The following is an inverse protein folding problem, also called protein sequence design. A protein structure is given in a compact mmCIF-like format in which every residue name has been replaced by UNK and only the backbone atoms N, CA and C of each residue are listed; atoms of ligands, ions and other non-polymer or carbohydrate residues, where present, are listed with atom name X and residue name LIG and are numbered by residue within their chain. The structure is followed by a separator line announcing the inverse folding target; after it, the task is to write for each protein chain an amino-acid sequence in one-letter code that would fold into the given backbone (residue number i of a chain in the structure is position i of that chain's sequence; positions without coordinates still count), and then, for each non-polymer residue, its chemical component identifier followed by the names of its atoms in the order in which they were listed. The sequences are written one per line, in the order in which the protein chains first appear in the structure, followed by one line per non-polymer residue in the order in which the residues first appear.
data_IF_834660317892
#
_entry.id   IF_834660317892
#
_cell.length_a   1.000
_cell.length_b   1.000
_cell.length_c   1.000
_cell.angle_alpha   90.00
_cell.angle_beta   90.00
_cell.angle_gamma   90.00
#
_symmetry.space_group_name_H-M   'P 1'
#
loop_
_entity.id
_entity.type
_entity.pdbx_description
1 polymer ?
#
# COMPACT_ATOMS: atom_id res chain seq x y z
N UNK A 1 15.71 -2.78 -11.53
CA UNK A 1 16.85 -1.17 -11.60
C UNK A 1 15.42 -0.35 -12.88
N UNK A 2 15.04 0.82 -11.90
CA UNK A 2 14.39 1.70 -12.61
C UNK A 2 15.59 2.99 -13.56
N UNK A 3 14.77 3.24 -14.26
CA UNK A 3 15.17 4.29 -15.23
C UNK A 3 14.06 5.16 -15.56
N UNK A 4 14.28 6.91 -15.48
CA UNK A 4 13.89 7.76 -15.89
C UNK A 4 15.06 9.03 -16.80
N UNK A 5 14.25 8.73 -17.84
CA UNK A 5 15.35 9.48 -19.03
C UNK A 5 14.98 10.72 -18.77
N UNK A 6 15.75 12.22 -18.66
CA UNK A 6 15.57 13.57 -18.09
C UNK A 6 14.83 14.11 -19.54
N UNK A 7 14.84 15.36 -20.43
CA UNK A 7 14.66 16.09 -21.29
C UNK A 7 15.83 15.76 -22.31
N UNK A 8 16.97 15.97 -21.33
CA UNK A 8 18.41 15.86 -21.92
C UNK A 8 19.01 14.91 -22.26
N UNK A 9 18.35 13.34 -22.00
CA UNK A 9 18.83 12.23 -22.54
C UNK A 9 19.58 11.90 -21.32
N UNK A 10 19.88 12.27 -20.10
CA UNK A 10 20.60 11.22 -19.12
C UNK A 10 19.43 10.91 -18.39
N UNK A 11 20.28 9.43 -18.24
CA UNK A 11 19.63 8.19 -17.50
C UNK A 11 20.24 8.15 -16.39
N UNK A 12 18.85 8.71 -14.91
CA UNK A 12 19.28 8.30 -13.73
C UNK A 12 18.94 7.31 -13.46
N UNK A 13 19.81 6.34 -12.97
CA UNK A 13 19.42 5.03 -12.81
C UNK A 13 18.93 5.16 -11.00
N UNK A 14 17.76 5.08 -10.18
CA UNK A 14 17.28 4.63 -9.43
C UNK A 14 17.29 3.54 -8.31
N UNK A 15 16.91 3.24 -7.21
CA UNK A 15 16.59 2.20 -6.68
C UNK A 15 15.18 2.74 -5.69
N UNK A 16 14.21 2.00 -5.84
CA UNK A 16 12.96 1.96 -5.34
C UNK A 16 12.89 1.03 -4.00
N UNK A 17 12.13 0.98 -3.18
CA UNK A 17 11.81 0.03 -2.27
C UNK A 17 10.52 0.10 -1.51
N UNK A 18 9.53 -0.73 -2.25
CA UNK A 18 8.13 -0.61 -1.16
C UNK A 18 8.13 -1.69 -0.23
N UNK A 19 7.61 -1.19 1.05
CA UNK A 19 7.40 -2.29 2.10
C UNK A 19 5.87 -2.11 2.72
N UNK A 20 4.69 -3.05 2.91
CA UNK A 20 3.79 -2.86 2.76
C UNK A 20 3.67 -3.58 4.28
N UNK A 21 2.96 -3.39 5.10
CA UNK A 21 2.63 -3.69 6.74
C UNK A 21 0.88 -3.40 6.77
N UNK A 22 0.38 -5.07 6.78
CA UNK A 22 -1.10 -4.68 7.27
C UNK A 22 -1.30 -5.57 8.64
N UNK A 23 -2.76 -5.18 9.53
CA UNK A 23 -2.93 -5.68 10.38
C UNK A 23 -5.28 -6.07 9.98
N UNK A 24 -5.62 -7.19 10.56
CA UNK A 24 -6.46 -6.98 10.48
C UNK A 24 -7.24 -7.61 11.18
N UNK A 25 -8.63 -7.98 12.04
CA UNK A 25 -9.29 -8.09 12.54
C UNK A 25 -10.49 -8.39 11.94
N UNK A 26 -11.16 -9.83 12.10
CA UNK A 26 -11.84 -10.07 11.81
C UNK A 26 -13.17 -11.07 12.67
N UNK A 27 -14.15 -10.28 12.88
CA UNK A 27 -15.68 -10.77 13.54
C UNK A 27 -16.68 -11.48 12.81
N UNK A 28 -16.87 -12.55 12.82
CA UNK A 28 -18.34 -13.34 12.55
C UNK A 28 -19.53 -13.50 13.71
N UNK A 29 -20.72 -12.91 13.53
CA UNK A 29 -20.70 -12.72 14.55
C UNK A 29 -22.64 -14.00 14.25
N UNK A 30 -22.57 -13.85 12.63
CA UNK A 30 -23.28 -14.81 12.12
C UNK A 30 -22.85 -15.37 10.64
N UNK A 31 -23.31 -16.45 10.56
CA UNK A 31 -23.05 -17.58 9.65
C UNK A 31 -22.98 -16.42 8.03
N UNK A 32 -24.14 -15.52 8.33
CA UNK A 32 -24.60 -15.21 6.96
C UNK A 32 -23.76 -13.40 7.04
N UNK A 33 -23.39 -13.19 8.49
CA UNK A 33 -22.67 -11.88 8.55
C UNK A 33 -21.62 -11.76 9.54
N UNK A 34 -20.21 -11.13 8.54
CA UNK A 34 -19.07 -10.84 8.52
C UNK A 34 -18.53 -9.37 8.25
N UNK A 35 -18.01 -9.10 9.71
CA UNK A 35 -17.11 -7.28 9.68
C UNK A 35 -15.49 -7.93 9.79
N UNK A 36 -15.10 -7.24 9.55
CA UNK A 36 -13.63 -6.62 8.95
C UNK A 36 -12.96 -5.43 9.26
N UNK A 37 -11.63 -4.98 10.03
CA UNK A 37 -11.12 -3.78 10.31
C UNK A 37 -10.06 -4.46 9.61
N UNK A 38 -9.13 -3.43 8.74
CA UNK A 38 -8.82 -3.81 8.02
C UNK A 38 -7.66 -2.26 8.27
N UNK A 39 -5.99 -2.57 9.12
CA UNK A 39 -5.02 -1.29 9.20
C UNK A 39 -3.80 -1.57 7.56
N UNK A 40 -3.75 -0.90 7.19
CA UNK A 40 -2.82 -1.11 5.88
C UNK A 40 -1.63 -0.10 5.84
N UNK A 41 -0.63 -0.10 6.03
CA UNK A 41 0.54 0.79 6.03
C UNK A 41 1.62 0.60 4.54
N UNK A 42 1.97 1.56 3.77
CA UNK A 42 2.65 1.33 2.66
C UNK A 42 3.73 2.38 2.92
N UNK A 43 4.76 1.82 2.66
CA UNK A 43 5.77 3.04 2.25
C UNK A 43 7.03 2.66 1.24
N UNK A 44 6.94 4.00 0.52
CA UNK A 44 8.14 3.96 -0.71
C UNK A 44 8.91 4.59 -0.50
N UNK A 45 10.24 3.85 -0.53
CA UNK A 45 11.54 4.91 -0.08
C UNK A 45 12.30 4.54 -1.51
N UNK A 46 12.85 6.07 -2.68
CA UNK A 46 13.06 5.88 -3.68
C UNK A 46 14.89 6.92 -3.43
N UNK A 47 15.48 6.65 -4.31
CA UNK A 47 16.99 7.14 -3.97
C UNK A 47 17.08 8.76 -5.08
N UNK A 48 15.37 9.05 -5.49
CA UNK A 48 15.25 10.04 -5.86
C UNK A 48 14.65 11.02 -5.09
N UNK A 49 14.51 12.18 -5.29
CA UNK A 49 14.28 13.55 -4.54
C UNK A 49 12.93 13.63 -4.71
N UNK A 50 11.54 13.48 -3.54
CA UNK A 50 10.24 14.07 -4.05
C UNK A 50 9.42 12.79 -4.52
N UNK A 51 9.86 11.70 -4.69
CA UNK A 51 9.25 10.01 -4.77
C UNK A 51 9.15 9.31 -3.44
N UNK A 52 9.52 9.61 -1.88
CA UNK A 52 9.17 9.40 -0.99
C UNK A 52 7.74 9.56 -0.74
N UNK A 53 7.02 8.30 -0.18
CA UNK A 53 5.61 8.71 0.61
C UNK A 53 5.52 7.41 1.68
N UNK A 54 4.86 7.86 2.65
CA UNK A 54 4.30 6.76 3.40
C UNK A 54 2.33 7.10 3.53
N UNK A 55 1.87 5.79 3.12
CA UNK A 55 0.24 5.48 3.17
C UNK A 55 -0.03 5.34 4.10
N UNK A 56 -1.10 5.60 5.01
CA UNK A 56 -2.00 4.44 5.90
C UNK A 56 -3.34 4.41 5.41
N UNK A 57 -3.74 3.43 5.70
CA UNK A 57 -5.58 3.16 4.78
C UNK A 57 -6.46 2.67 5.84
N UNK A 58 -7.26 2.55 6.79
CA UNK A 58 -8.21 1.91 7.11
C UNK A 58 -9.30 1.35 6.57
N UNK A 59 -9.59 -0.29 6.31
CA UNK A 59 -10.57 -0.79 5.82
C UNK A 59 -11.51 -1.10 6.61
N UNK A 60 -12.93 -1.29 6.49
CA UNK A 60 -14.18 -1.51 6.88
C UNK A 60 -14.77 -2.21 5.83
N UNK A 61 -14.97 -3.38 5.90
CA UNK A 61 -15.83 -4.34 5.07
C UNK A 61 -16.74 -5.19 6.14
N UNK A 62 -17.65 -5.10 5.64
CA UNK A 62 -18.99 -6.11 5.86
C UNK A 62 -19.56 -6.57 4.40
N UNK A 63 -19.71 -7.89 4.87
CA UNK A 63 -20.22 -9.31 4.62
C UNK A 63 -21.15 -9.71 4.75
N UNK A 64 -22.22 -9.69 3.54
CA UNK A 64 -23.46 -10.10 4.25
C UNK A 64 -23.49 -11.61 2.70
N UNK A 65 -24.19 -12.51 3.18
CA UNK A 65 -24.43 -13.84 2.31
C UNK A 65 -25.93 -14.15 2.57
N UNK A 66 -26.08 -14.51 1.27
CA UNK A 66 -27.75 -14.93 0.94
C UNK A 66 -27.69 -15.96 0.79
#
# INVERSE_FOLDING_TARGET
KHETRDYVGQVNSFKERYDTLGANVNYQPYTMLGVSLGLNQSARDSTRLLRDYTSQSVVLNLKVKF
#
